data_IF_216751030795
#
_entry.id   IF_216751030795
#
_cell.length_a   1.000
_cell.length_b   1.000
_cell.length_c   1.000
_cell.angle_alpha   90.00
_cell.angle_beta   90.00
_cell.angle_gamma   90.00
#
_symmetry.space_group_name_H-M   'P 1'
#
loop_
_entity.id
_entity.type
_entity.pdbx_description
1 polymer ?
#
# COMPACT_ATOMS: atom_id res chain seq x y z
N UNK A 1 -0.71 7.85 23.81
CA UNK A 1 -0.94 6.20 23.13
C UNK A 1 -1.93 7.01 22.87
N UNK A 2 -1.93 8.02 21.50
CA UNK A 2 -1.64 7.44 20.02
C UNK A 2 -1.16 8.38 19.22
N UNK A 3 0.57 8.35 18.61
CA UNK A 3 0.98 9.19 18.04
C UNK A 3 0.34 8.61 16.44
N UNK A 4 -0.69 10.20 16.18
CA UNK A 4 -0.91 10.75 15.00
C UNK A 4 0.36 10.88 14.20
N UNK A 5 0.98 9.65 13.44
CA UNK A 5 2.54 9.58 12.60
C UNK A 5 1.87 10.77 11.06
N UNK A 6 1.50 12.17 11.24
CA UNK A 6 2.05 13.02 10.21
C UNK A 6 3.24 12.83 10.09
N UNK A 7 3.32 12.24 8.60
CA UNK A 7 5.06 12.31 7.93
C UNK A 7 5.26 13.55 8.16
N UNK A 8 6.55 13.55 8.33
CA UNK A 8 7.30 14.67 7.86
C UNK A 8 7.35 15.48 6.52
N UNK A 9 7.62 16.26 6.10
CA UNK A 9 7.73 16.85 4.56
C UNK A 9 8.91 16.32 4.40
N UNK A 10 8.26 15.53 3.23
CA UNK A 10 9.13 14.50 2.21
C UNK A 10 8.68 13.04 2.26
N UNK A 11 8.37 12.39 3.35
CA UNK A 11 8.02 10.97 3.59
C UNK A 11 7.15 10.75 2.01
N UNK A 12 7.40 9.90 1.43
CA UNK A 12 6.48 9.10 0.22
C UNK A 12 5.78 8.22 0.67
N UNK A 13 4.29 7.91 0.72
CA UNK A 13 3.51 6.75 1.26
C UNK A 13 3.65 5.43 0.18
N UNK A 14 4.46 4.96 1.67
CA UNK A 14 4.65 3.38 1.22
C UNK A 14 3.72 1.92 1.43
N UNK A 15 4.01 1.31 1.18
CA UNK A 15 3.00 0.32 1.30
C UNK A 15 2.79 -0.04 3.03
N UNK A 16 3.57 -0.17 3.92
CA UNK A 16 3.37 0.11 5.22
C UNK A 16 2.39 1.11 5.43
N UNK A 17 1.83 2.27 5.18
CA UNK A 17 1.10 2.95 5.26
C UNK A 17 -0.14 2.65 4.67
N UNK A 18 -0.37 1.89 3.46
CA UNK A 18 -1.61 1.40 3.57
C UNK A 18 -2.29 0.40 3.65
N UNK A 19 -1.19 -0.73 4.36
CA UNK A 19 -1.20 -1.75 4.97
C UNK A 19 -2.03 -1.26 6.71
N UNK A 20 -1.48 -0.57 7.01
CA UNK A 20 -1.94 0.02 8.30
C UNK A 20 -3.36 1.08 8.27
N UNK A 21 -3.54 1.18 7.32
CA UNK A 21 -4.98 2.15 6.88
C UNK A 21 -6.13 1.10 6.34
N UNK A 22 -5.59 -0.10 5.75
CA UNK A 22 -6.09 -1.01 5.15
C UNK A 22 -6.94 -1.51 5.92
N UNK A 23 -5.93 -1.89 7.23
CA UNK A 23 -6.23 -3.37 8.36
C UNK A 23 -6.09 -4.87 7.57
N UNK A 24 -4.70 -4.42 6.95
CA UNK A 24 -4.36 -6.22 6.06
C UNK A 24 -2.75 -5.93 6.50
N UNK A 25 -1.94 -7.47 6.28
CA UNK A 25 -0.60 -7.11 6.39
C UNK A 25 0.00 -6.38 4.80
N UNK A 26 0.99 -5.98 5.06
CA UNK A 26 2.20 -5.71 4.00
C UNK A 26 2.11 -6.60 2.60
N UNK A 27 2.42 -7.82 2.84
CA UNK A 27 2.20 -9.32 2.24
C UNK A 27 1.04 -8.85 1.40
N UNK A 28 -0.45 -8.67 2.30
CA UNK A 28 -1.63 -8.92 1.38
C UNK A 28 -1.54 -7.49 0.35
N UNK A 29 -1.03 -5.98 0.84
CA UNK A 29 -1.20 -5.23 0.05
C UNK A 29 0.17 -5.22 -1.05
N UNK A 30 1.24 -6.21 -0.55
CA UNK A 30 2.25 -6.33 -1.92
C UNK A 30 1.28 -7.32 -2.70
N UNK A 31 0.99 -8.18 -2.75
CA UNK A 31 -0.38 -9.10 -3.75
C UNK A 31 -1.35 -8.28 -4.16
N UNK A 32 -1.70 -7.52 -3.76
CA UNK A 32 -3.19 -6.49 -4.25
C UNK A 32 -2.35 -5.78 -5.64
N UNK A 33 -0.79 -5.17 -5.22
CA UNK A 33 -0.22 -4.26 -6.16
C UNK A 33 0.56 -5.32 -7.16
N UNK A 34 0.90 -5.92 -6.55
CA UNK A 34 1.42 -7.15 -7.74
C UNK A 34 0.52 -7.99 -8.53
N UNK A 35 -0.73 -7.42 -8.06
CA UNK A 35 -1.85 -8.34 -9.19
C UNK A 35 -1.77 -9.93 -9.00
N UNK A 36 -1.69 -10.50 -7.68
CA UNK A 36 -1.44 -11.89 -7.42
C UNK A 36 -2.86 -12.48 -7.13
N UNK A 37 -3.07 -13.80 -7.67
CA UNK A 37 -4.49 -13.72 -7.73
C UNK A 37 -5.18 -14.51 -5.90
N UNK A 38 -4.10 -14.30 -4.72
CA UNK A 38 -4.16 -14.89 -4.04
C UNK A 38 -5.24 -14.08 -2.74
N UNK A 39 -5.56 -12.82 -3.25
CA UNK A 39 -6.08 -11.94 -2.51
C UNK A 39 -7.76 -11.73 -2.57
N UNK A 40 -8.42 -11.63 -1.53
CA UNK A 40 -9.90 -11.72 -2.14
C UNK A 40 -10.24 -10.46 -2.65
N UNK A 41 -11.18 -10.47 -3.60
CA UNK A 41 -11.87 -9.39 -4.00
C UNK A 41 -12.09 -7.99 -3.93
N UNK A 42 -12.73 -8.71 -1.99
CA UNK A 42 -13.27 -7.71 -1.43
C UNK A 42 -12.13 -6.72 -0.77
N UNK A 43 -10.86 -7.62 -0.37
CA UNK A 43 -9.70 -6.81 0.31
C UNK A 43 -8.79 -6.23 -1.04
N UNK A 44 -8.71 -6.37 -2.01
CA UNK A 44 -8.33 -5.90 -2.78
C UNK A 44 -8.75 -4.26 -3.47
N UNK A 45 -10.01 -4.10 -3.20
CA UNK A 45 -10.92 -2.85 -3.84
C UNK A 45 -10.77 -2.37 -2.31
N UNK A 46 -10.85 -2.16 -1.30
CA UNK A 46 -10.23 -1.58 0.04
C UNK A 46 -9.11 -1.23 -0.12
N UNK A 47 -8.07 -1.95 -0.54
CA UNK A 47 -6.85 -1.15 -0.35
C UNK A 47 -6.64 -0.20 -1.70
N UNK A 48 -7.14 -1.23 -2.92
CA UNK A 48 -7.21 -0.15 -3.88
C UNK A 48 -7.99 1.71 -3.42
N UNK A 49 -9.01 1.38 -2.62
CA UNK A 49 -9.74 2.98 -1.96
C UNK A 49 -8.41 3.48 -1.28
N UNK A 50 -7.71 2.53 -0.33
CA UNK A 50 -6.43 3.45 0.68
C UNK A 50 -5.66 3.66 -0.04
N UNK A 51 -5.25 2.89 -1.56
CA UNK A 51 -3.80 3.50 -2.09
C UNK A 51 -4.35 4.56 -2.83
N UNK A 52 -5.36 5.22 -3.09
CA UNK A 52 -6.02 6.13 -3.82
C UNK A 52 -6.49 7.38 -2.92
N UNK A 53 -6.53 7.35 -1.63
CA UNK A 53 -7.22 8.35 -0.30
C UNK A 53 -5.53 8.86 -0.41
N UNK A 54 -4.64 7.46 0.19
CA UNK A 54 -3.37 8.14 0.81
C UNK A 54 -2.40 8.75 -0.66
N UNK A 55 -2.68 8.51 -1.89
CA UNK A 55 -1.61 9.18 -2.98
C UNK A 55 -0.74 7.60 -3.13
N UNK A 56 -0.80 6.56 -2.94
CA UNK A 56 0.13 5.81 -3.03
C UNK A 56 0.42 5.69 -4.70
N UNK A 57 1.24 5.76 -5.16
CA UNK A 57 2.06 5.61 -6.67
C UNK A 57 3.16 4.44 -6.37
N UNK A 58 2.70 3.46 -6.56
CA UNK A 58 3.68 2.24 -7.22
C UNK A 58 4.88 2.66 -7.58
N UNK A 59 5.97 3.18 -7.73
CA UNK A 59 7.18 3.44 -7.85
C UNK A 59 7.92 2.47 -9.38
N UNK A 60 7.28 2.66 -10.09
CA UNK A 60 7.11 1.77 -11.14
C UNK A 60 8.97 1.55 -11.85
N UNK A 61 10.19 2.64 -11.30
CA UNK A 61 11.79 2.18 -11.52
C UNK A 61 11.74 1.17 -10.32
N UNK A 62 11.10 0.70 -8.77
CA UNK A 62 11.87 0.02 -8.16
C UNK A 62 11.05 -2.04 -8.64
N UNK A 63 9.76 -1.87 -9.64
CA UNK A 63 9.60 -2.84 -10.48
C UNK A 63 10.45 -3.47 -11.42
N UNK A 64 11.01 -2.66 -12.30
CA UNK A 64 12.28 -3.20 -13.16
C UNK A 64 13.63 -3.48 -12.70
N UNK A 65 13.72 -3.38 -10.96
CA UNK A 65 15.03 -3.53 -10.57
C UNK A 65 15.03 -5.19 -9.89
N UNK A 66 13.84 -6.02 -10.08
CA UNK A 66 13.29 -6.94 -9.97
C UNK A 66 13.88 -8.12 -10.86
N UNK A 67 15.15 -7.90 -11.89
CA UNK A 67 15.71 -8.77 -12.76
C UNK A 67 17.03 -9.36 -12.30
#
# INVERSE_FOLDING_TARGET
MTGVLIPGPGKRVTLRDVALEAGVSIKTVSRVVNGEPAVNAATAVRVAGVVERLGYRPNELARSLKG
#
